data_IF_554570419586
#
_entry.id   IF_554570419586
#
_cell.length_a   1.000
_cell.length_b   1.000
_cell.length_c   1.000
_cell.angle_alpha   90.00
_cell.angle_beta   90.00
_cell.angle_gamma   90.00
#
_symmetry.space_group_name_H-M   'P 1'
#
loop_
_entity.id
_entity.type
_entity.pdbx_description
1 polymer ?
#
# COMPACT_ATOMS: atom_id res chain seq x y z
N UNK A 1 -5.46 -25.64 14.53
CA UNK A 1 -4.99 -25.49 13.39
C UNK A 1 -5.63 -27.23 12.97
N UNK A 2 -5.04 -28.38 14.05
CA UNK A 2 -5.69 -29.76 13.22
C UNK A 2 -6.57 -30.22 13.59
N UNK A 3 -7.29 -29.54 14.09
CA UNK A 3 -9.07 -30.35 14.35
C UNK A 3 -9.69 -29.50 12.99
N UNK A 4 -9.51 -28.96 11.99
CA UNK A 4 -10.21 -29.48 11.17
C UNK A 4 -9.92 -30.55 10.09
N UNK A 5 -8.37 -31.06 10.61
CA UNK A 5 -8.33 -32.26 9.72
C UNK A 5 -9.17 -33.39 10.45
N UNK A 6 -9.68 -33.20 11.60
CA UNK A 6 -10.62 -33.92 11.76
C UNK A 6 -11.75 -34.06 11.68
N UNK A 7 -12.23 -33.33 11.71
CA UNK A 7 -13.69 -32.91 10.81
C UNK A 7 -13.50 -33.12 9.55
N UNK A 8 -12.89 -32.90 9.10
CA UNK A 8 -12.34 -33.68 6.69
C UNK A 8 -12.55 -35.47 6.93
N UNK A 9 -12.09 -35.79 8.06
CA UNK A 9 -12.08 -37.05 7.93
C UNK A 9 -10.76 -37.83 8.68
N UNK A 10 -9.65 -36.81 8.83
CA UNK A 10 -8.10 -37.14 9.36
C UNK A 10 -8.16 -38.53 10.74
N UNK A 11 -7.65 -39.16 10.50
CA UNK A 11 -7.40 -40.18 11.76
C UNK A 11 -5.77 -39.58 12.03
N UNK A 12 -6.33 -39.75 13.40
CA UNK A 12 -4.84 -39.07 14.42
C UNK A 12 -4.11 -40.80 14.66
N UNK A 13 -2.87 -40.27 14.79
CA UNK A 13 -1.88 -41.52 14.78
C UNK A 13 -0.62 -40.87 15.80
N UNK A 14 0.61 -41.96 16.09
CA UNK A 14 1.65 -41.22 16.78
C UNK A 14 2.85 -40.21 15.93
N UNK A 15 2.32 -40.29 14.69
CA UNK A 15 3.49 -39.71 13.64
C UNK A 15 2.90 -38.45 13.19
N UNK A 16 1.47 -38.24 13.26
CA UNK A 16 0.82 -37.10 12.59
C UNK A 16 -1.20 -37.86 12.52
N UNK A 17 -1.27 -37.11 11.20
CA UNK A 17 -2.72 -37.42 10.83
C UNK A 17 -2.65 -37.89 9.51
N UNK A 18 -3.57 -38.92 9.19
CA UNK A 18 -3.58 -39.47 8.16
C UNK A 18 -4.88 -39.67 7.45
N UNK A 19 -5.11 -39.36 6.42
CA UNK A 19 -6.61 -39.37 5.71
C UNK A 19 -6.24 -40.40 4.49
N UNK A 20 -7.09 -41.31 3.97
CA UNK A 20 -7.52 -42.30 2.93
C UNK A 20 -8.49 -41.80 2.06
N UNK A 21 -8.94 -42.30 1.10
CA UNK A 21 -9.84 -42.30 -0.01
C UNK A 21 -9.40 -42.66 -1.27
N UNK A 22 -10.33 -43.72 -1.32
CA UNK A 22 -10.80 -44.08 -2.75
C UNK A 22 -11.85 -43.83 -4.35
N UNK A 23 -10.40 -43.58 -4.87
CA UNK A 23 -10.58 -42.74 -6.36
C UNK A 23 -11.11 -43.82 -7.34
N UNK A 24 -11.78 -43.36 -8.92
CA UNK A 24 -11.75 -44.36 -10.03
C UNK A 24 -12.29 -45.60 -9.52
N UNK A 25 -13.52 -45.78 -8.96
CA UNK A 25 -14.39 -46.90 -8.29
C UNK A 25 -13.36 -47.85 -7.66
N UNK A 26 -12.71 -46.94 -6.68
CA UNK A 26 -11.69 -47.41 -6.08
C UNK A 26 -10.53 -48.45 -6.50
N UNK A 27 -10.05 -47.93 -7.83
CA UNK A 27 -9.24 -48.72 -8.62
C UNK A 27 -7.70 -48.15 -8.12
N UNK A 28 -7.75 -46.76 -7.07
CA UNK A 28 -6.45 -46.36 -6.77
C UNK A 28 -7.19 -45.74 -5.24
N UNK A 29 -6.18 -45.70 -4.46
CA UNK A 29 -6.62 -44.97 -2.91
C UNK A 29 -5.69 -43.60 -2.86
N UNK A 30 -5.97 -42.46 -2.98
CA UNK A 30 -5.46 -41.46 -2.48
C UNK A 30 -5.13 -41.40 -1.01
N UNK A 31 -3.48 -41.13 -0.09
CA UNK A 31 -3.41 -41.39 1.00
C UNK A 31 -2.51 -39.51 1.46
N UNK A 32 -2.99 -38.98 2.04
CA UNK A 32 -2.40 -37.90 2.75
C UNK A 32 -2.13 -38.02 4.16
N UNK A 33 -0.79 -37.67 4.39
CA UNK A 33 -0.09 -37.74 5.88
C UNK A 33 0.11 -36.41 6.07
N UNK A 34 -0.20 -35.54 7.26
CA UNK A 34 0.15 -34.14 7.93
C UNK A 34 0.81 -35.03 9.30
N UNK A 35 1.75 -34.26 9.06
CA UNK A 35 2.89 -34.48 10.45
C UNK A 35 2.52 -33.43 11.45
N UNK A 36 3.22 -33.97 12.86
CA UNK A 36 3.04 -32.83 13.72
C UNK A 36 3.56 -31.80 13.94
N UNK A 37 4.51 -31.25 12.90
CA UNK A 37 5.25 -29.89 12.40
C UNK A 37 4.56 -29.34 11.28
N UNK A 38 3.82 -30.44 11.02
CA UNK A 38 2.57 -29.70 9.56
C UNK A 38 3.17 -29.54 8.30
N UNK A 39 4.18 -30.69 8.27
CA UNK A 39 4.46 -31.46 6.75
C UNK A 39 3.54 -31.77 6.10
N UNK A 40 2.88 -31.60 4.68
CA UNK A 40 2.20 -32.75 4.03
C UNK A 40 2.89 -33.58 3.59
N UNK A 41 2.35 -34.86 3.20
CA UNK A 41 3.09 -35.80 2.40
C UNK A 41 1.50 -36.44 1.62
N UNK A 42 1.79 -36.88 0.34
CA UNK A 42 0.71 -37.68 -0.09
C UNK A 42 1.30 -38.67 -1.27
N UNK A 43 -0.09 -39.67 -1.67
CA UNK A 43 0.62 -40.65 -2.22
C UNK A 43 -0.93 -40.99 -3.18
N UNK A 44 -0.58 -41.57 -4.20
CA UNK A 44 -1.61 -42.49 -4.89
C UNK A 44 -1.18 -43.99 -4.89
N UNK A 45 -1.83 -45.11 -4.38
CA UNK A 45 -1.73 -46.49 -4.27
C UNK A 45 -2.58 -47.16 -5.26
N UNK A 46 -2.33 -47.97 -6.69
CA UNK A 46 -3.05 -48.80 -7.08
C UNK A 46 -3.28 -49.82 -6.19
N UNK A 47 -4.52 -50.19 -5.98
CA UNK A 47 -5.03 -51.15 -5.40
C UNK A 47 -5.03 -52.32 -5.24
N UNK A 48 -4.84 -52.96 -6.83
CA UNK A 48 -4.63 -54.05 -7.11
C UNK A 48 -3.05 -54.23 -7.44
N UNK A 49 -2.61 -53.60 -7.15
CA UNK A 49 -0.67 -53.78 -7.11
C UNK A 49 -0.64 -53.79 -5.73
N UNK A 50 -1.39 -52.98 -5.22
CA UNK A 50 -0.90 -52.29 -3.84
C UNK A 50 0.55 -51.91 -3.55
N UNK A 51 0.96 -51.38 -4.93
CA UNK A 51 2.13 -50.24 -4.82
C UNK A 51 1.34 -48.88 -5.12
N UNK A 52 2.96 -47.80 -4.86
CA UNK A 52 2.52 -46.32 -5.06
C UNK A 52 2.36 -46.28 -6.50
N UNK A 53 1.86 -45.69 -7.56
CA UNK A 53 1.53 -44.99 -8.70
C UNK A 53 2.12 -44.00 -9.11
N UNK A 54 3.19 -44.38 -9.25
CA UNK A 54 4.70 -43.35 -9.71
C UNK A 54 4.53 -42.75 -11.08
N UNK A 55 3.44 -42.87 -11.85
CA UNK A 55 3.56 -42.54 -13.18
C UNK A 55 2.90 -40.75 -13.17
N UNK A 56 2.21 -40.73 -11.73
CA UNK A 56 2.05 -39.18 -11.37
C UNK A 56 3.15 -38.08 -11.44
N UNK A 57 4.43 -38.95 -11.12
CA UNK A 57 5.21 -37.90 -10.93
C UNK A 57 5.98 -38.04 -12.21
N UNK A 58 5.81 -38.33 -13.23
CA UNK A 58 6.78 -38.43 -14.57
C UNK A 58 6.17 -37.34 -15.39
N UNK A 59 7.09 -35.94 -15.01
CA UNK A 59 6.75 -34.52 -16.24
C UNK A 59 6.67 -35.24 -18.11
N UNK A 60 6.23 -36.53 -18.78
CA UNK A 60 5.55 -36.54 -19.52
C UNK A 60 4.95 -37.77 -19.36
N UNK A 61 4.23 -38.27 -18.70
CA UNK A 61 3.64 -39.39 -18.78
C UNK A 61 2.19 -38.29 -19.11
N UNK A 62 1.90 -38.74 -20.38
CA UNK A 62 0.53 -38.17 -21.24
C UNK A 62 -0.29 -39.31 -22.10
N UNK A 63 -0.90 -40.02 -20.99
CA UNK A 63 -2.07 -40.99 -21.59
C UNK A 63 -3.44 -40.56 -20.72
N UNK A 64 -4.42 -40.84 -21.65
CA UNK A 64 -6.04 -40.72 -21.23
C UNK A 64 -5.66 -41.01 -19.82
N UNK A 65 -5.28 -42.22 -19.66
CA UNK A 65 -5.60 -42.70 -18.13
C UNK A 65 -4.92 -41.52 -17.10
N UNK A 66 -3.58 -41.37 -16.99
CA UNK A 66 -2.61 -40.89 -16.23
C UNK A 66 -3.24 -39.78 -15.84
N UNK A 67 -3.83 -39.06 -16.61
CA UNK A 67 -4.38 -37.75 -16.90
C UNK A 67 -5.75 -37.70 -16.07
N UNK A 68 -6.89 -38.60 -15.87
CA UNK A 68 -7.70 -39.14 -15.19
C UNK A 68 -7.35 -39.18 -13.56
N UNK A 69 -6.30 -39.80 -13.44
CA UNK A 69 -5.75 -40.37 -12.46
C UNK A 69 -5.08 -39.07 -11.57
N UNK A 70 -4.50 -38.03 -12.24
CA UNK A 70 -4.15 -36.95 -11.48
C UNK A 70 -5.33 -36.20 -11.21
N UNK A 71 -6.49 -35.84 -12.39
CA UNK A 71 -7.52 -35.11 -12.11
C UNK A 71 -7.84 -35.86 -10.87
N UNK A 72 -8.61 -36.90 -10.54
CA UNK A 72 -9.06 -37.31 -9.46
C UNK A 72 -8.22 -37.20 -8.01
N UNK A 73 -7.02 -37.02 -8.40
CA UNK A 73 -5.99 -36.88 -7.43
C UNK A 73 -5.70 -35.37 -6.74
N UNK A 74 -5.95 -34.56 -8.07
CA UNK A 74 -6.15 -32.89 -7.75
C UNK A 74 -7.38 -32.77 -7.07
N UNK A 75 -8.59 -33.47 -6.90
CA UNK A 75 -9.65 -33.07 -6.77
C UNK A 75 -9.79 -33.65 -5.23
N UNK A 76 -8.92 -34.86 -4.49
CA UNK A 76 -9.09 -35.03 -3.48
C UNK A 76 -8.36 -34.17 -2.52
N UNK A 77 -7.01 -33.35 -3.42
CA UNK A 77 -5.91 -32.83 -2.60
C UNK A 77 -6.83 -31.44 -2.46
N UNK A 78 -7.84 -30.69 -3.56
CA UNK A 78 -8.30 -29.53 -3.44
C UNK A 78 -9.32 -29.42 -2.17
N UNK A 79 -10.22 -30.60 -2.19
CA UNK A 79 -10.97 -30.48 -1.07
C UNK A 79 -9.91 -30.16 0.53
N UNK A 80 -9.11 -31.66 0.48
CA UNK A 80 -8.47 -31.53 1.88
C UNK A 80 -7.77 -29.89 2.01
N UNK A 81 -7.46 -29.31 0.94
CA UNK A 81 -6.75 -27.78 1.22
C UNK A 81 -7.37 -26.69 1.56
N UNK A 82 -8.93 -26.86 0.54
CA UNK A 82 -9.70 -25.91 0.80
C UNK A 82 -10.37 -26.33 2.72
N UNK A 83 -10.59 -27.32 2.89
CA UNK A 83 -10.90 -27.23 4.33
C UNK A 83 -10.12 -27.35 5.64
N UNK A 84 -9.00 -28.12 5.01
CA UNK A 84 -7.95 -28.27 6.95
C UNK A 84 -6.72 -26.87 6.16
N UNK A 85 -6.72 -26.17 5.41
CA UNK A 85 -5.40 -25.52 5.37
C UNK A 85 -5.70 -23.54 5.04
N UNK A 86 -5.62 -22.62 5.74
CA UNK A 86 -5.47 -21.19 5.00
C UNK A 86 -4.67 -21.25 4.12
N UNK A 87 -5.04 -20.79 2.98
CA UNK A 87 -4.04 -20.41 1.84
C UNK A 87 -3.49 -18.79 2.51
N UNK A 88 -2.10 -18.81 3.09
CA UNK A 88 -1.25 -18.38 3.07
C UNK A 88 -0.99 -17.15 2.12
N UNK A 89 -1.28 -15.93 1.91
CA UNK A 89 -0.77 -15.34 0.29
C UNK A 89 0.62 -15.38 0.69
N UNK A 90 1.64 -15.12 1.47
CA UNK A 90 3.06 -14.77 1.08
C UNK A 90 4.19 -16.31 1.67
N UNK A 91 5.04 -16.05 1.59
CA UNK A 91 5.84 -17.17 1.47
C UNK A 91 6.41 -17.44 2.32
N UNK A 92 6.55 -16.55 3.41
CA UNK A 92 7.51 -16.45 4.73
C UNK A 92 6.45 -15.83 5.61
N UNK A 93 6.18 -17.07 6.85
CA UNK A 93 5.36 -17.12 8.14
C UNK A 93 5.46 -15.72 8.34
N UNK A 94 6.94 -14.85 9.13
CA UNK A 94 7.11 -13.48 9.57
C UNK A 94 6.29 -12.79 8.34
N UNK A 95 6.05 -12.44 7.12
CA UNK A 95 5.09 -11.59 6.22
C UNK A 95 3.82 -11.74 6.55
N UNK A 96 3.27 -13.26 6.60
CA UNK A 96 1.34 -13.82 7.38
C UNK A 96 1.27 -13.26 8.30
N UNK A 97 2.46 -12.69 9.33
CA UNK A 97 1.95 -12.69 10.76
C UNK A 97 1.90 -10.96 10.60
N UNK A 98 2.80 -10.33 9.92
CA UNK A 98 2.63 -8.87 9.27
C UNK A 98 1.06 -8.63 8.50
N UNK A 99 1.14 -9.50 7.68
CA UNK A 99 -0.41 -9.03 7.00
C UNK A 99 -1.23 -9.58 7.39
N UNK A 100 -1.42 -10.42 8.76
CA UNK A 100 -2.71 -10.30 9.34
C UNK A 100 -2.73 -9.27 10.32
N UNK A 101 -1.50 -8.61 10.96
CA UNK A 101 -1.71 -7.69 11.92
C UNK A 101 -1.82 -6.33 11.05
N UNK A 102 -1.58 -6.52 9.76
CA UNK A 102 -2.23 -4.94 8.93
C UNK A 102 -3.67 -4.84 8.96
N UNK A 103 -3.85 -6.19 8.54
CA UNK A 103 -5.72 -6.37 8.33
C UNK A 103 -6.25 -5.83 9.27
N UNK A 104 -6.06 -7.23 10.83
CA UNK A 104 -6.56 -6.72 11.96
C UNK A 104 -6.60 -5.05 12.49
N UNK A 105 -5.34 -4.73 12.34
CA UNK A 105 -5.28 -3.44 13.31
C UNK A 105 -5.73 -2.23 12.12
N UNK A 106 -5.51 -1.74 10.51
CA UNK A 106 -5.78 -0.93 10.08
C UNK A 106 -6.89 -1.59 9.30
N UNK A 107 -7.61 -2.85 8.91
CA UNK A 107 -8.00 -2.97 8.03
C UNK A 107 -7.36 -2.88 6.33
N UNK A 108 -6.17 -2.53 6.52
CA UNK A 108 -5.06 -2.63 4.92
C UNK A 108 -5.34 -3.83 4.58
N UNK A 109 -5.05 -3.65 3.32
CA UNK A 109 -5.13 -4.56 2.46
C UNK A 109 -4.28 -4.83 1.20
N UNK A 110 -3.65 -5.66 0.61
CA UNK A 110 -2.43 -5.94 -0.33
C UNK A 110 -3.47 -5.83 -1.85
N UNK A 111 -2.31 -5.24 -3.19
CA UNK A 111 -2.66 -5.43 -4.11
C UNK A 111 -1.72 -6.29 -4.90
N UNK A 112 -1.17 -6.10 -6.18
CA UNK A 112 -0.85 -6.81 -7.38
C UNK A 112 -0.20 -5.47 -8.21
N UNK A 113 0.26 -4.76 -8.30
CA UNK A 113 0.64 -3.96 -8.37
C UNK A 113 1.21 -3.93 -10.44
N UNK A 114 1.69 -4.96 -10.81
CA UNK A 114 2.41 -5.30 -11.52
C UNK A 114 2.32 -6.48 -12.40
N UNK A 115 1.24 -6.63 -13.49
CA UNK A 115 1.16 -7.78 -14.25
C UNK A 115 1.64 -8.49 -14.57
N UNK A 116 2.96 -8.42 -15.26
CA UNK A 116 4.15 -8.92 -15.46
C UNK A 116 4.79 -9.67 -13.70
N UNK A 117 4.68 -9.11 -13.13
CA UNK A 117 5.04 -9.81 -11.96
C UNK A 117 4.08 -10.14 -10.83
N UNK A 118 2.50 -11.14 -10.64
CA UNK A 118 1.98 -11.39 -9.86
C UNK A 118 2.21 -11.40 -8.93
N UNK A 119 3.01 -11.86 -8.55
CA UNK A 119 3.72 -12.33 -7.23
C UNK A 119 4.19 -11.13 -6.23
N UNK A 120 4.32 -9.75 -6.93
CA UNK A 120 4.49 -8.92 -5.99
C UNK A 120 3.35 -8.07 -5.27
N UNK A 121 3.83 -7.73 -4.20
CA UNK A 121 2.21 -7.25 -3.48
C UNK A 121 2.64 -6.11 -2.80
N UNK A 122 1.91 -5.08 -3.02
CA UNK A 122 1.97 -4.05 -2.21
C UNK A 122 1.12 -3.03 -1.18
N UNK A 123 1.41 -3.16 -0.42
CA UNK A 123 0.50 -2.18 0.87
C UNK A 123 0.68 -0.73 0.65
N UNK A 124 -0.75 0.00 0.57
CA UNK A 124 -1.12 1.28 0.17
C UNK A 124 -1.87 1.84 1.27
N UNK A 125 -1.42 3.29 1.84
CA UNK A 125 -2.65 3.25 2.65
C UNK A 125 -3.53 4.18 2.21
N UNK A 126 -4.90 4.05 2.32
CA UNK A 126 -6.40 3.62 2.20
C UNK A 126 -6.72 5.19 1.52
N UNK A 127 -6.77 5.69 2.25
CA UNK A 127 -6.82 7.34 1.87
C UNK A 127 -5.92 8.15 0.55
N UNK A 128 -5.23 7.84 0.22
CA UNK A 128 -4.34 8.16 -0.45
C UNK A 128 -3.66 7.63 -1.88
N UNK A 129 -3.84 6.21 -1.56
CA UNK A 129 -3.27 5.40 -2.30
C UNK A 129 -1.80 5.02 -2.56
N UNK A 130 -1.11 5.75 -1.79
CA UNK A 130 0.53 5.40 -1.61
C UNK A 130 0.87 4.37 -1.30
N UNK A 131 1.89 4.28 -1.66
CA UNK A 131 2.62 2.94 -1.29
C UNK A 131 3.43 3.34 0.23
N UNK A 132 3.22 2.21 1.07
CA UNK A 132 3.64 2.51 2.33
C UNK A 132 4.72 0.67 2.64
N UNK A 133 4.29 -0.41 1.62
CA UNK A 133 5.59 -1.46 1.71
C UNK A 133 4.87 -1.94 -0.04
N UNK A 134 5.69 -2.69 -0.22
CA UNK A 134 6.25 -3.16 -1.45
C UNK A 134 7.00 -4.70 -1.55
N UNK A 135 6.10 -5.91 -1.02
CA UNK A 135 6.48 -7.21 -1.01
C UNK A 135 7.16 -7.90 -1.89
N UNK A 136 8.38 -8.66 -2.57
CA UNK A 136 8.69 -9.53 -3.56
C UNK A 136 9.32 -10.62 -3.29
N UNK A 137 10.25 -11.34 -3.71
CA UNK A 137 11.02 -12.54 -3.72
C UNK A 137 12.01 -12.42 -4.62
N UNK A 138 12.95 -12.40 -4.50
CA UNK A 138 14.86 -12.34 -4.63
C UNK A 138 15.66 -13.27 -4.11
N UNK A 139 16.64 -13.77 -4.90
CA UNK A 139 17.82 -14.17 -4.56
C UNK A 139 18.55 -13.04 -3.52
N UNK A 140 19.13 -13.61 -2.20
CA UNK A 140 19.76 -12.98 -1.39
C UNK A 140 20.66 -11.92 -1.50
N UNK A 141 21.66 -12.48 -2.57
CA UNK A 141 22.81 -12.29 -3.50
C UNK A 141 22.69 -11.05 -3.72
N UNK A 142 21.09 -10.45 -4.69
CA UNK A 142 20.92 -9.41 -4.92
C UNK A 142 21.00 -7.90 -4.12
N UNK A 143 20.47 -8.45 -2.69
CA UNK A 143 20.56 -7.20 -1.91
C UNK A 143 22.48 -7.03 -1.69
N UNK A 144 22.79 -5.43 -1.42
CA UNK A 144 23.57 -4.91 -0.85
C UNK A 144 23.77 -5.24 0.91
N UNK A 145 24.39 -6.55 0.85
CA UNK A 145 24.83 -7.50 1.85
C UNK A 145 26.03 -6.61 2.84
N UNK A 146 26.81 -5.18 2.47
CA UNK A 146 27.79 -4.85 3.11
C UNK A 146 28.94 -5.90 3.51
N UNK A 147 29.62 -6.19 4.45
CA UNK A 147 30.33 -6.55 5.00
C UNK A 147 29.83 -8.30 5.37
N UNK A 148 28.57 -8.40 5.32
CA UNK A 148 28.05 -9.66 5.70
C UNK A 148 28.71 -11.12 4.95
N UNK A 149 28.69 -12.11 5.65
CA UNK A 149 29.45 -13.32 5.18
C UNK A 149 28.50 -14.17 4.78
N UNK A 150 28.39 -14.97 3.66
CA UNK A 150 27.29 -15.82 3.03
C UNK A 150 27.75 -16.81 2.21
N UNK A 151 27.34 -18.19 2.67
CA UNK A 151 27.65 -19.29 1.72
C UNK A 151 27.37 -18.97 0.19
N UNK A 152 27.60 -19.62 -0.60
CA UNK A 152 27.07 -19.51 -1.65
C UNK A 152 26.04 -19.98 -1.73
N UNK A 153 25.16 -21.30 -1.05
CA UNK A 153 23.94 -21.70 -1.11
C UNK A 153 22.88 -20.37 -0.27
N UNK A 154 23.65 -19.95 0.55
CA UNK A 154 22.71 -18.89 0.87
C UNK A 154 22.32 -17.49 0.39
N UNK A 155 23.49 -17.45 -0.91
CA UNK A 155 23.06 -16.26 -1.44
C UNK A 155 22.23 -16.58 -2.90
N UNK A 156 22.14 -17.96 -3.18
CA UNK A 156 21.42 -17.81 -4.22
C UNK A 156 19.90 -18.74 -3.68
N UNK A 157 19.69 -18.71 -2.38
CA UNK A 157 18.18 -18.59 -1.34
C UNK A 157 17.47 -17.52 -1.90
N UNK A 158 16.33 -17.97 -2.27
CA UNK A 158 15.33 -16.57 -2.52
C UNK A 158 14.76 -16.58 -0.81
N UNK A 159 14.81 -15.34 -0.63
CA UNK A 159 13.98 -14.89 0.34
C UNK A 159 13.15 -13.39 0.11
N UNK A 160 11.85 -13.63 0.62
CA UNK A 160 11.34 -12.74 0.94
C UNK A 160 11.63 -11.06 1.43
N UNK A 161 11.12 -10.10 1.00
CA UNK A 161 11.51 -8.90 1.34
C UNK A 161 10.55 -7.92 1.30
N UNK A 162 10.18 -6.47 1.94
CA UNK A 162 9.57 -5.61 2.14
C UNK A 162 10.20 -4.30 2.28
N UNK A 163 10.05 -3.91 0.77
CA UNK A 163 10.18 -2.53 0.93
C UNK A 163 9.38 -1.07 1.04
N UNK A 164 10.27 -0.55 2.67
CA UNK A 164 9.26 0.57 3.61
C UNK A 164 9.94 2.00 2.93
N UNK A 165 9.25 2.80 3.64
CA UNK A 165 10.09 4.34 3.27
C UNK A 165 10.10 4.55 4.81
N UNK A 166 11.13 5.23 5.10
CA UNK A 166 12.06 5.92 6.41
C UNK A 166 12.35 6.69 6.59
N UNK A 167 12.29 7.77 7.56
CA UNK A 167 13.01 9.08 7.84
C UNK A 167 14.57 9.25 7.23
N UNK A 168 14.84 10.23 6.71
CA UNK A 168 16.36 10.80 6.07
C UNK A 168 16.98 10.23 7.25
N UNK A 169 16.73 10.99 7.77
CA UNK A 169 17.36 11.21 9.63
C UNK A 169 17.95 9.74 10.31
N UNK A 170 16.50 8.89 10.04
CA UNK A 170 16.84 7.69 10.63
C UNK A 170 17.56 6.80 9.99
N UNK A 171 17.80 6.69 8.73
CA UNK A 171 18.71 5.86 7.56
C UNK A 171 20.01 5.06 8.37
N UNK A 172 20.89 6.11 8.42
CA UNK A 172 21.89 5.72 8.92
C UNK A 172 21.98 4.42 9.79
N UNK A 173 21.15 4.69 11.09
CA UNK A 173 20.67 4.17 12.25
C UNK A 173 20.00 2.33 11.82
N UNK A 174 19.33 2.75 11.36
CA UNK A 174 18.38 1.56 10.30
C UNK A 174 19.19 0.56 9.68
N UNK A 175 20.60 1.11 8.88
CA UNK A 175 21.27 0.64 7.50
C UNK A 175 22.32 -0.08 8.79
N UNK A 176 22.45 0.10 10.10
CA UNK A 176 23.04 -0.52 11.04
C UNK A 176 22.86 -1.97 11.69
N UNK A 177 21.66 -1.92 11.92
CA UNK A 177 20.85 -3.07 11.80
C UNK A 177 20.69 -4.87 11.25
N UNK A 178 21.21 -5.52 11.41
CA UNK A 178 20.75 -7.20 11.25
C UNK A 178 19.64 -7.12 10.32
N UNK A 179 19.52 -7.76 9.49
CA UNK A 179 18.16 -7.54 8.67
C UNK A 179 17.67 -6.20 8.01
N UNK A 180 18.23 -5.28 7.75
CA UNK A 180 17.72 -3.99 7.16
C UNK A 180 18.87 -3.51 6.47
N UNK A 181 18.23 -3.75 4.87
CA UNK A 181 19.65 -3.18 3.70
C UNK A 181 19.10 -1.84 2.91
N UNK A 182 20.15 -1.12 2.03
CA UNK A 182 19.45 -0.80 1.39
C UNK A 182 18.34 -0.78 0.04
N UNK A 183 17.63 0.38 -0.08
CA UNK A 183 16.59 -0.40 -0.42
C UNK A 183 16.92 -0.41 -2.11
N UNK A 184 16.16 -1.81 -2.89
CA UNK A 184 16.18 -2.63 -3.63
C UNK A 184 15.03 -2.34 -4.42
N UNK A 185 15.47 -1.55 -5.95
CA UNK A 185 14.55 -0.86 -7.01
C UNK A 185 13.60 0.54 -6.37
N UNK A 186 13.90 0.72 -5.48
CA UNK A 186 13.31 1.56 -4.88
C UNK A 186 14.25 3.11 -4.53
N UNK A 187 13.78 4.20 -4.18
CA UNK A 187 14.94 5.53 -3.93
C UNK A 187 15.58 4.91 -2.32
N UNK A 188 17.10 4.74 -2.70
CA UNK A 188 17.52 4.54 -1.00
C UNK A 188 17.71 5.82 -0.27
N UNK A 189 17.18 7.03 -0.54
CA UNK A 189 17.60 7.95 0.24
C UNK A 189 16.20 8.03 1.29
N UNK A 190 14.96 7.61 1.37
CA UNK A 190 13.98 7.42 1.61
C UNK A 190 13.41 5.91 1.68
N UNK A 191 14.10 5.15 1.16
CA UNK A 191 13.40 3.77 1.40
C UNK A 191 14.51 2.58 1.72
N UNK A 192 13.97 1.63 2.53
CA UNK A 192 15.06 0.72 3.26
C UNK A 192 14.28 -0.79 2.76
N UNK A 193 15.22 -1.80 2.83
CA UNK A 193 14.64 -3.03 2.28
C UNK A 193 14.71 -4.20 4.13
N UNK A 194 13.76 -4.71 4.18
CA UNK A 194 13.58 -5.64 5.27
C UNK A 194 13.24 -7.12 4.89
N UNK A 195 14.13 -7.89 4.91
CA UNK A 195 13.84 -9.37 4.97
C UNK A 195 13.61 -9.74 5.96
N UNK A 196 12.21 -10.94 5.46
CA UNK A 196 11.57 -11.87 6.37
C UNK A 196 12.17 -13.20 6.55
N UNK A 197 13.49 -13.07 7.49
CA UNK A 197 14.51 -14.37 8.09
C UNK A 197 14.32 -14.35 9.53
N UNK A 198 13.35 -13.52 10.07
CA UNK A 198 13.39 -13.83 11.41
C UNK A 198 14.89 -13.00 12.36
N UNK A 199 15.85 -12.37 11.31
CA UNK A 199 16.59 -11.60 11.94
C UNK A 199 16.17 -10.43 12.69
N UNK A 200 15.09 -9.59 12.33
CA UNK A 200 14.16 -8.72 13.35
C UNK A 200 13.13 -9.50 13.86
N UNK A 201 12.51 -9.25 14.87
CA UNK A 201 11.86 -9.16 15.46
C UNK A 201 10.12 -8.66 15.05
N UNK A 202 9.75 -9.53 15.17
CA UNK A 202 8.15 -8.84 14.80
C UNK A 202 7.63 -7.53 15.41
N UNK A 203 8.38 -7.37 16.71
CA UNK A 203 7.59 -6.22 17.05
C UNK A 203 8.53 -4.99 16.47
N UNK A 204 9.81 -5.26 15.96
CA UNK A 204 10.31 -4.24 15.70
C UNK A 204 10.48 -4.29 13.98
N UNK A 205 10.08 -5.17 13.24
CA UNK A 205 9.76 -5.23 12.00
C UNK A 205 8.06 -4.14 11.72
N UNK A 206 7.20 -4.40 12.47
CA UNK A 206 5.65 -4.15 12.60
C UNK A 206 6.07 -2.78 12.51
N UNK A 207 6.71 -1.93 13.79
CA UNK A 207 6.94 -0.82 14.08
C UNK A 207 7.58 0.14 12.86
N UNK A 208 8.41 -0.69 12.12
CA UNK A 208 9.51 0.00 11.14
C UNK A 208 7.86 -0.12 9.59
N UNK A 209 7.04 -0.97 9.72
CA UNK A 209 5.94 -1.03 8.53
C UNK A 209 4.86 -0.11 8.87
N UNK A 210 4.56 -0.04 10.27
CA UNK A 210 3.43 1.02 10.66
C UNK A 210 3.68 2.50 10.50
N UNK A 211 5.67 2.71 11.28
CA UNK A 211 6.31 4.17 10.61
C UNK A 211 6.19 4.80 9.16
N UNK A 212 6.30 3.38 8.43
CA UNK A 212 6.39 3.80 6.88
C UNK A 212 4.97 3.92 6.75
N UNK A 213 3.69 3.05 6.86
CA UNK A 213 2.75 3.70 6.66
C UNK A 213 2.55 5.42 7.46
N UNK A 214 2.40 5.41 8.46
CA UNK A 214 2.55 7.10 9.12
C UNK A 214 3.26 7.80 8.03
N UNK A 215 4.28 7.32 7.61
CA UNK A 215 4.90 8.82 7.04
C UNK A 215 4.25 8.93 5.47
N UNK A 216 3.44 8.03 4.60
CA UNK A 216 2.75 7.96 4.00
C UNK A 216 1.05 8.62 4.11
N UNK A 217 0.92 8.34 5.07
CA UNK A 217 -0.78 8.99 5.51
C UNK A 217 -0.68 10.59 4.74
N UNK A 218 0.75 10.64 5.13
CA UNK A 218 1.44 12.62 4.79
C UNK A 218 0.80 13.29 6.18
N UNK A 219 1.41 14.39 6.64
CA UNK A 219 0.85 15.41 7.84
C UNK A 219 -0.59 15.38 7.10
N UNK A 220 -1.45 14.34 8.20
CA UNK A 220 -2.80 15.22 8.38
C UNK A 220 -3.03 16.88 8.54
N UNK A 221 -2.27 17.65 7.72
CA UNK A 221 -2.75 18.50 7.13
C UNK A 221 -4.04 19.25 7.02
N UNK A 222 -5.37 18.07 7.54
CA UNK A 222 -6.38 18.46 6.87
C UNK A 222 -6.79 17.96 8.92
N UNK A 223 -8.02 18.97 9.24
CA UNK A 223 -8.28 19.25 11.09
C UNK A 223 -9.33 17.77 10.47
N UNK A 224 -9.08 17.00 11.70
CA UNK A 224 -9.79 15.73 12.75
C UNK A 224 -11.16 15.80 12.85
N UNK A 225 -11.42 17.65 12.94
CA UNK A 225 -12.25 17.98 13.43
C UNK A 225 -12.28 19.24 13.07
N UNK A 226 -12.83 19.72 11.87
CA UNK A 226 -12.53 21.22 11.24
C UNK A 226 -12.66 21.56 9.76
N UNK A 227 -12.43 23.27 9.44
CA UNK A 227 -12.35 23.07 8.00
C UNK A 227 -11.36 23.48 7.70
N UNK A 228 -10.43 22.81 6.06
CA UNK A 228 -9.28 22.80 5.65
C UNK A 228 -8.50 23.99 5.32
N UNK A 229 -7.22 24.45 5.45
CA UNK A 229 -6.65 25.85 4.70
C UNK A 229 -6.29 25.62 3.51
N UNK A 230 -6.54 25.83 2.66
CA UNK A 230 -5.65 25.90 1.14
C UNK A 230 -5.13 27.63 0.94
N UNK A 231 -4.27 27.02 0.01
CA UNK A 231 -3.54 27.87 -0.28
C UNK A 231 -3.59 27.71 -1.90
N UNK A 232 -4.29 28.23 -2.90
CA UNK A 232 -4.21 28.15 -4.42
C UNK A 232 -3.63 29.77 -4.92
N UNK A 233 -2.82 28.88 -6.05
CA UNK A 233 -2.29 30.40 -7.43
C UNK A 233 -3.52 30.78 -8.40
N UNK A 234 -3.25 31.60 -8.82
CA UNK A 234 -4.09 32.43 -9.67
C UNK A 234 -3.10 33.40 -10.45
N UNK A 235 -3.47 33.33 -11.38
CA UNK A 235 -2.96 34.00 -12.77
C UNK A 235 -3.30 35.06 -13.68
N UNK A 236 -3.12 36.49 -13.13
CA UNK A 236 -3.30 37.33 -13.59
C UNK A 236 -3.44 37.40 -15.09
N UNK A 237 -3.09 36.23 -16.04
CA UNK A 237 -3.26 36.54 -17.44
C UNK A 237 -4.79 35.55 -17.42
N UNK A 238 -4.84 34.83 -16.76
CA UNK A 238 -5.97 33.62 -17.04
C UNK A 238 -7.03 34.11 -16.24
N UNK A 239 -7.14 35.17 -15.01
CA UNK A 239 -8.09 35.01 -14.10
C UNK A 239 -8.42 36.54 -13.36
N UNK A 240 -9.24 37.22 -13.59
CA UNK A 240 -9.72 39.17 -13.44
C UNK A 240 -10.36 38.80 -12.57
N UNK A 241 -9.24 38.65 -11.00
CA UNK A 241 -10.25 38.01 -9.96
C UNK A 241 -10.64 39.18 -9.11
N UNK A 242 -10.03 40.47 -9.26
CA UNK A 242 -10.27 41.91 -8.81
C UNK A 242 -11.06 42.46 -9.63
N UNK A 243 -12.29 42.32 -10.99
CA UNK A 243 -12.95 42.42 -11.59
C UNK A 243 -14.12 41.62 -10.53
N UNK A 244 -14.39 40.13 -10.90
CA UNK A 244 -14.71 39.12 -9.82
C UNK A 244 -15.13 39.69 -8.64
N UNK A 245 -14.43 40.13 -7.67
CA UNK A 245 -15.02 40.20 -6.47
C UNK A 245 -15.19 41.53 -6.60
N UNK A 246 -15.08 42.90 -7.19
CA UNK A 246 -15.45 43.36 -7.40
C UNK A 246 -17.37 43.32 -7.54
N UNK A 247 -17.69 43.01 -8.12
CA UNK A 247 -19.21 42.59 -9.02
C UNK A 247 -19.87 41.75 -7.74
N UNK A 248 -18.86 40.70 -7.26
CA UNK A 248 -19.86 40.47 -6.00
C UNK A 248 -18.87 39.44 -5.09
N UNK A 249 -19.31 39.55 -4.06
CA UNK A 249 -18.65 38.93 -2.48
C UNK A 249 -18.56 37.31 -2.81
N UNK A 250 -19.04 36.74 -3.80
CA UNK A 250 -19.32 35.17 -4.07
C UNK A 250 -19.22 35.21 -5.71
N UNK A 251 -18.01 34.37 -5.72
CA UNK A 251 -17.61 33.70 -6.82
C UNK A 251 -17.43 32.38 -7.57
N UNK A 252 -17.59 32.08 -8.65
CA UNK A 252 -17.31 30.79 -9.30
C UNK A 252 -15.85 30.77 -9.20
N UNK A 253 -15.31 29.38 -8.66
CA UNK A 253 -13.98 29.43 -8.90
C UNK A 253 -13.66 27.81 -9.60
N UNK A 254 -12.47 27.50 -10.01
CA UNK A 254 -12.10 26.37 -10.56
C UNK A 254 -11.50 25.47 -9.44
N UNK A 255 -12.20 24.20 -9.67
CA UNK A 255 -11.87 23.22 -8.08
C UNK A 255 -11.08 22.10 -8.97
N UNK A 256 -9.49 22.42 -8.56
CA UNK A 256 -8.53 21.55 -8.52
C UNK A 256 -8.11 20.58 -7.79
N UNK A 257 -8.74 20.51 -6.99
CA UNK A 257 -8.17 20.04 -5.54
C UNK A 257 -9.39 19.35 -4.87
N UNK A 258 -9.23 18.51 -3.51
CA UNK A 258 -10.42 17.57 -2.97
C UNK A 258 -11.10 18.65 -1.83
N UNK A 259 -11.18 20.03 -2.35
CA UNK A 259 -12.01 20.58 -1.48
C UNK A 259 -13.30 20.39 -0.61
N UNK A 260 -13.67 20.99 0.80
CA UNK A 260 -15.12 20.90 1.11
C UNK A 260 -15.52 21.94 1.40
N UNK A 261 -16.62 21.79 1.56
CA UNK A 261 -17.98 22.99 2.03
C UNK A 261 -17.25 23.18 3.42
N UNK A 262 -17.19 24.33 3.62
CA UNK A 262 -16.43 24.90 4.97
C UNK A 262 -15.35 25.61 4.91
N UNK A 263 -14.79 24.66 3.79
CA UNK A 263 -12.72 24.74 4.15
C UNK A 263 -12.77 26.45 3.64
N UNK A 264 -11.50 26.78 4.05
CA UNK A 264 -10.88 27.88 3.48
C UNK A 264 -10.14 28.39 2.73
N UNK A 265 -9.42 29.34 1.79
CA UNK A 265 -9.12 29.01 0.66
C UNK A 265 -8.55 30.55 0.92
N UNK A 266 -6.88 30.77 0.45
CA UNK A 266 -6.00 32.03 0.21
C UNK A 266 -5.79 31.94 -1.16
N UNK A 267 -5.74 32.74 -1.75
CA UNK A 267 -5.83 32.98 -3.46
C UNK A 267 -4.60 33.83 -3.37
N UNK A 268 -3.55 33.20 -4.18
CA UNK A 268 -1.76 33.41 -4.11
C UNK A 268 -2.15 34.38 -5.39
N UNK A 269 -1.73 35.71 -5.76
CA UNK A 269 -1.42 36.39 -7.15
C UNK A 269 -0.26 36.13 -7.74
N UNK A 270 -0.26 35.46 -8.64
CA UNK A 270 1.33 34.80 -9.64
C UNK A 270 2.17 36.22 -9.78
N UNK A 271 3.11 36.59 -10.37
CA UNK A 271 3.70 37.29 -10.96
C UNK A 271 2.98 37.84 -12.08
N UNK A 272 2.77 39.34 -12.20
CA UNK A 272 4.01 40.20 -11.27
C UNK A 272 3.67 40.90 -9.71
N UNK A 273 2.61 40.41 -9.16
CA UNK A 273 2.05 40.80 -7.95
C UNK A 273 2.93 39.67 -6.47
N UNK A 274 2.88 38.27 -7.03
CA UNK A 274 3.09 37.36 -5.85
C UNK A 274 3.34 37.62 -4.56
N UNK A 275 2.04 37.58 -4.35
CA UNK A 275 1.53 38.22 -2.90
C UNK A 275 -0.08 37.20 -2.40
N UNK A 276 -0.12 37.15 -1.38
CA UNK A 276 -1.88 36.13 -1.12
C UNK A 276 -2.57 37.44 -0.98
N UNK A 277 -3.56 37.42 -1.54
CA UNK A 277 -4.18 39.18 -1.89
C UNK A 277 -5.61 38.38 -1.13
N UNK A 278 -6.17 37.40 -1.09
CA UNK A 278 -8.01 36.91 -1.31
C UNK A 278 -7.66 35.90 -0.51
N UNK A 279 -9.01 36.22 1.00
CA UNK A 279 -9.29 34.65 1.79
C UNK A 279 -10.49 34.80 1.73
N UNK A 280 -11.23 33.30 1.51
CA UNK A 280 -12.56 33.33 1.26
C UNK A 280 -13.01 31.89 1.77
N UNK A 281 -13.91 31.53 2.04
CA UNK A 281 -14.90 30.24 2.39
C UNK A 281 -15.03 29.76 1.26
N UNK A 282 -15.37 28.33 1.16
CA UNK A 282 -16.12 27.61 0.28
C UNK A 282 -17.20 27.23 0.72
N UNK A 283 -18.18 27.66 -0.17
CA UNK A 283 -19.83 27.53 0.07
C UNK A 283 -20.59 26.34 -0.36
N UNK A 284 -19.82 25.63 -1.84
CA UNK A 284 -20.18 24.78 -2.09
C UNK A 284 -19.32 23.68 -3.52
N UNK A 285 -19.58 22.90 -3.25
CA UNK A 285 -18.39 21.79 -4.05
C UNK A 285 -19.09 20.90 -5.38
N UNK A 286 -18.33 20.51 -6.23
CA UNK A 286 -18.54 20.00 -7.52
C UNK A 286 -19.51 20.27 -8.31
N UNK A 287 -19.95 21.72 -8.34
CA UNK A 287 -20.45 22.40 -9.28
C UNK A 287 -20.08 22.00 -10.81
N UNK A 288 -20.68 21.62 -12.14
CA UNK A 288 -20.71 21.02 -12.99
C UNK A 288 -20.28 22.68 -14.09
N UNK A 289 -18.97 22.71 -14.44
CA UNK A 289 -19.13 24.09 -15.62
C UNK A 289 -19.35 23.75 -17.04
N UNK A 290 -20.50 24.40 -16.75
CA UNK A 290 -21.59 24.59 -17.81
C UNK A 290 -21.06 25.97 -18.79
N UNK A 291 -19.93 25.75 -19.12
CA UNK A 291 -19.53 26.88 -19.88
C UNK A 291 -18.89 28.43 -19.33
N UNK A 292 -18.85 28.54 -17.81
CA UNK A 292 -18.55 29.63 -17.03
C UNK A 292 -16.99 29.98 -17.21
N UNK A 293 -15.85 28.77 -17.53
CA UNK A 293 -14.83 28.63 -17.60
C UNK A 293 -14.66 28.19 -19.19
N UNK A 294 -14.28 29.19 -20.24
CA UNK A 294 -14.02 28.57 -21.45
C UNK A 294 -12.12 27.88 -21.88
N UNK A 295 -12.60 27.13 -20.69
CA UNK A 295 -11.43 26.00 -20.49
C UNK A 295 -11.26 24.30 -20.50
N UNK A 296 -11.75 23.39 -22.04
CA UNK A 296 -11.90 22.15 -21.59
C UNK A 296 -11.71 21.33 -20.52
N UNK A 297 -10.40 21.59 -20.05
CA UNK A 297 -9.28 21.24 -18.98
C UNK A 297 -10.70 20.95 -17.63
N UNK A 298 -11.30 22.16 -17.27
CA UNK A 298 -12.02 23.06 -16.33
C UNK A 298 -13.52 22.15 -16.06
N UNK A 299 -13.64 20.94 -15.65
CA UNK A 299 -15.03 20.00 -15.47
C UNK A 299 -15.78 20.65 -14.19
N UNK A 300 -15.06 20.36 -12.96
CA UNK A 300 -15.69 21.33 -11.94
C UNK A 300 -15.41 22.66 -11.28
N UNK A 301 -16.28 23.75 -10.63
CA UNK A 301 -16.45 24.47 -10.03
C UNK A 301 -16.52 24.40 -8.73
N UNK A 302 -15.83 25.47 -7.70
CA UNK A 302 -16.83 25.52 -6.50
C UNK A 302 -16.98 27.18 -6.74
N UNK A 303 -18.08 27.32 -5.28
CA UNK A 303 -18.71 28.36 -5.31
C UNK A 303 -17.93 29.18 -3.95
N UNK A 304 -16.80 30.08 -3.84
CA UNK A 304 -16.04 30.61 -3.45
C UNK A 304 -16.49 32.24 -2.11
N UNK A 305 -16.84 32.75 -1.06
CA UNK A 305 -17.13 33.55 -0.47
C UNK A 305 -15.91 34.48 -0.35
N UNK A 306 -15.35 35.67 -0.55
CA UNK A 306 -14.85 36.79 0.12
C UNK A 306 -15.20 37.07 1.47
N UNK A 307 -14.05 36.35 2.33
CA UNK A 307 -13.72 36.90 4.04
C UNK A 307 -13.05 38.26 4.19
N UNK A 308 -11.60 38.34 3.40
CA UNK A 308 -10.85 39.63 3.71
C UNK A 308 -9.90 39.48 2.14
N UNK A 309 -9.80 40.70 2.12
CA UNK A 309 -8.71 40.78 1.64
C UNK A 309 -7.43 41.74 1.82
N UNK A 310 -6.31 41.02 1.18
CA UNK A 310 -4.85 41.66 2.08
C UNK A 310 -4.45 42.58 1.06
N UNK A 311 -3.55 43.31 0.83
CA UNK A 311 -2.51 44.44 0.79
C UNK A 311 -1.44 43.37 0.12
N UNK A 312 -0.76 44.10 -1.43
CA UNK A 312 0.23 43.13 -1.92
C UNK A 312 1.17 43.00 -0.95
N UNK A 313 1.62 44.06 0.28
CA UNK A 313 2.79 43.67 1.13
C UNK A 313 2.87 42.85 2.30
N UNK A 314 1.59 42.66 2.71
CA UNK A 314 0.73 42.10 4.03
C UNK A 314 1.45 40.32 4.15
N UNK A 315 1.11 39.67 2.68
CA UNK A 315 1.72 38.40 2.58
C UNK A 315 2.16 37.72 1.36
N UNK A 316 3.78 38.48 1.39
CA UNK A 316 4.59 38.59 -0.13
C UNK A 316 4.33 36.81 0.11
N UNK A 317 5.20 36.70 -1.34
CA UNK A 317 6.31 35.16 -1.54
C UNK A 317 7.10 35.05 -0.26
N UNK A 318 8.12 36.02 -0.12
CA UNK A 318 9.17 35.89 0.93
C UNK A 318 8.49 35.64 2.48
N UNK A 319 7.45 36.11 3.04
CA UNK A 319 6.40 35.62 3.69
C UNK A 319 6.12 34.06 4.09
N UNK A 320 5.78 33.98 2.84
CA UNK A 320 5.35 32.59 2.34
C UNK A 320 6.05 31.50 2.35
N UNK A 321 7.43 32.24 2.09
CA UNK A 321 8.67 31.26 2.03
C UNK A 321 9.18 30.92 4.11
N UNK A 322 9.40 32.51 4.45
CA UNK A 322 9.26 32.11 6.00
C UNK A 322 8.60 31.27 6.73
N UNK A 323 6.79 31.16 6.33
CA UNK A 323 6.33 30.01 6.55
C UNK A 323 6.45 29.02 6.28
N UNK A 324 7.33 28.49 5.38
CA UNK A 324 7.43 26.84 5.22
C UNK A 324 6.69 26.69 3.73
N UNK A 325 6.16 27.78 2.86
CA UNK A 325 6.12 27.59 1.32
C UNK A 325 6.90 28.15 0.43
N UNK A 326 7.63 26.96 0.02
CA UNK A 326 8.63 26.78 -0.93
C UNK A 326 8.22 27.50 -2.37
N UNK A 327 7.27 27.22 -2.90
CA UNK A 327 6.49 27.01 -4.24
C UNK A 327 4.92 26.97 -4.14
N UNK A 328 4.51 27.94 -5.04
CA UNK A 328 2.71 27.92 -5.32
C UNK A 328 2.80 27.44 -7.05
N UNK A 329 2.47 26.03 -7.23
CA UNK A 329 2.45 25.67 -8.56
C UNK A 329 1.15 24.79 -9.49
N UNK A 330 0.39 25.05 -7.24
CA UNK A 330 -1.05 24.51 -7.58
C UNK A 330 -1.96 24.46 -6.60
N UNK A 331 -3.12 23.84 -6.25
CA UNK A 331 -3.48 23.82 -4.79
C UNK A 331 -2.81 22.83 -4.02
N UNK A 332 -2.77 23.55 -2.29
CA UNK A 332 -1.95 23.20 -1.58
C UNK A 332 -2.37 23.43 -0.24
N UNK A 333 -2.48 22.39 0.77
CA UNK A 333 -2.93 23.25 1.86
C UNK A 333 -1.62 23.68 2.66
N UNK A 334 -2.18 25.27 3.33
CA UNK A 334 -1.29 25.75 4.24
C UNK A 334 -0.63 25.19 5.48
N UNK A 335 0.76 26.02 5.34
CA UNK A 335 1.33 25.02 6.73
C UNK A 335 0.61 26.25 8.24
N UNK A 336 0.82 25.60 9.39
CA UNK A 336 0.24 26.25 10.70
C UNK A 336 0.81 27.42 11.07
N UNK A 337 2.03 27.72 10.46
CA UNK A 337 2.56 29.59 10.73
C UNK A 337 2.01 30.38 9.70
N UNK A 338 1.52 29.67 8.40
CA UNK A 338 0.65 30.24 7.33
C UNK A 338 -0.90 30.79 7.74
N UNK A 339 -1.29 30.03 8.45
CA UNK A 339 -2.67 30.20 8.84
C UNK A 339 -2.50 30.60 10.04
N UNK A 340 -1.67 31.20 11.83
CA UNK A 340 -1.65 31.66 12.38
C UNK A 340 -1.28 33.37 11.58
N UNK A 341 -0.40 33.17 10.32
CA UNK A 341 -0.14 34.64 10.09
C UNK A 341 -1.38 35.20 9.62
N UNK A 342 -2.23 34.44 8.27
CA UNK A 342 -3.15 34.71 7.99
C UNK A 342 -3.99 35.21 9.17
N UNK A 343 -4.70 34.77 9.88
CA UNK A 343 -5.90 34.96 10.91
C UNK A 343 -5.04 36.27 11.66
N UNK A 344 -3.54 36.36 12.47
CA UNK A 344 -3.24 37.48 13.10
C UNK A 344 -3.71 38.83 12.03
N UNK A 345 -3.72 38.72 10.76
CA UNK A 345 -3.85 40.09 9.78
C UNK A 345 -5.27 40.07 9.30
N UNK A 346 -6.02 39.24 10.47
CA UNK A 346 -7.70 39.55 9.33
C UNK A 346 -8.30 39.36 10.98
N UNK A 347 -8.06 39.62 11.97
CA UNK A 347 -8.55 39.80 13.33
C UNK A 347 -8.28 41.22 13.61
#
# INVERSE_FOLDING_TARGET
>A
MFERLVVFGFEKNQAGYDYAELILNGDFEVRVHVSLDGQVSAKVIDTDLNEEYLALHVAGASGSFVGKVREAYQDVFERVAEACFEALPFASDQMNRLANHLKTTYGDDFDHPFEKYPEFSSFRYPENQKWYGLVMTLARGKLDLGEEQWSQEELDEKVEIINIKVDKEALPELLATKGIYPSYHMNKKSWVTLVFDDALSDEQLFSLVENSRALVAGKQLGSLSGPDYWLIPANPKYYDIDAEFAESKTILWTQKASLKKGDFVAIYITAPTKAVRYFCQVLEVDLPNGAYRDEPSIKKLMKIQLLHTFSDEQVTFDILKSCGVRAVRGPRRMTKELIEKIDSLRN
#
